data_IF_539095770643
#
_entry.id   IF_539095770643
#
_cell.length_a   1.000
_cell.length_b   1.000
_cell.length_c   1.000
_cell.angle_alpha   90.00
_cell.angle_beta   90.00
_cell.angle_gamma   90.00
#
_symmetry.space_group_name_H-M   'P 1'
#
loop_
_entity.id
_entity.type
_entity.pdbx_description
1 polymer ?
#
# COMPACT_ATOMS: atom_id res chain seq x y z
N UNK A 1 14.10 -2.45 -8.52
CA UNK A 1 12.38 -2.39 -9.03
C UNK A 1 11.52 -2.47 -7.68
N UNK A 2 10.66 -2.03 -7.04
CA UNK A 2 10.14 -2.07 -6.23
C UNK A 2 8.76 -3.17 -6.31
N UNK A 3 8.89 -4.49 -5.36
CA UNK A 3 7.91 -6.32 -5.79
C UNK A 3 7.65 -5.77 -4.87
N UNK A 4 5.97 -6.16 -4.63
CA UNK A 4 5.94 -6.95 -3.30
C UNK A 4 6.10 -7.99 -2.91
N UNK A 5 5.81 -8.73 -2.00
CA UNK A 5 5.96 -10.28 -1.48
C UNK A 5 5.60 -11.21 -2.40
N UNK A 6 4.90 -11.08 -3.60
CA UNK A 6 4.56 -11.71 -4.19
C UNK A 6 5.18 -12.04 -5.71
N UNK A 7 6.06 -10.56 -5.74
CA UNK A 7 6.92 -10.56 -6.97
C UNK A 7 6.29 -9.73 -8.03
N UNK A 8 5.40 -9.39 -7.93
CA UNK A 8 4.25 -8.58 -8.86
C UNK A 8 4.82 -6.77 -8.22
N UNK A 9 4.94 -5.78 -9.34
CA UNK A 9 4.73 -4.58 -9.15
C UNK A 9 3.99 -4.03 -8.28
N UNK A 10 4.17 -3.34 -7.18
CA UNK A 10 3.37 -2.66 -6.12
C UNK A 10 2.52 -1.94 -7.35
N UNK A 11 1.53 -1.58 -6.75
CA UNK A 11 0.33 -0.14 -7.12
C UNK A 11 0.34 1.12 -6.13
N UNK A 12 -0.36 2.54 -6.45
CA UNK A 12 -0.32 3.41 -5.94
C UNK A 12 -1.57 3.24 -5.06
N UNK A 13 -1.99 3.34 -4.40
CA UNK A 13 -3.36 3.38 -3.65
C UNK A 13 -3.55 4.67 -2.65
N UNK A 14 -4.37 5.30 -2.40
CA UNK A 14 -4.59 6.02 -1.08
C UNK A 14 -5.53 5.22 0.43
N UNK A 15 -4.99 5.86 1.04
CA UNK A 15 -5.47 5.42 2.54
C UNK A 15 -7.06 6.36 2.74
N UNK A 16 -8.15 5.40 3.08
CA UNK A 16 -9.14 6.01 4.14
C UNK A 16 -9.51 5.93 5.40
N UNK A 17 -8.20 5.36 5.87
CA UNK A 17 -8.87 5.51 6.92
C UNK A 17 -8.51 6.75 8.23
N UNK A 18 -8.85 6.62 9.23
CA UNK A 18 -9.55 8.01 9.88
C UNK A 18 -8.33 8.45 10.05
N UNK A 19 -6.77 7.62 10.49
CA UNK A 19 -5.60 8.09 10.92
C UNK A 19 -4.76 8.62 10.02
N UNK A 20 -5.01 8.09 8.37
CA UNK A 20 -4.16 8.81 7.42
C UNK A 20 -5.38 8.91 6.02
N UNK A 21 -6.17 9.34 6.33
CA UNK A 21 -6.95 9.93 5.17
C UNK A 21 -6.99 10.64 4.01
N UNK A 22 -6.84 10.18 2.79
CA UNK A 22 -6.32 11.04 1.57
C UNK A 22 -4.30 10.54 1.67
N UNK A 23 -4.23 9.85 2.41
CA UNK A 23 -2.32 9.80 2.25
C UNK A 23 -2.25 8.31 1.62
N UNK A 24 -1.50 8.60 0.03
CA UNK A 24 -0.72 7.32 -0.31
C UNK A 24 0.64 6.96 -0.12
N UNK A 25 -0.27 5.44 -0.62
CA UNK A 25 1.00 4.10 -0.27
C UNK A 25 1.41 3.40 -1.71
N UNK A 26 1.98 2.50 -1.20
CA UNK A 26 2.32 1.28 -2.52
C UNK A 26 1.75 0.14 -1.75
N UNK A 27 1.02 -0.46 -1.91
CA UNK A 27 0.21 -1.45 -1.81
C UNK A 27 0.42 -2.81 -3.17
N UNK A 28 0.43 -4.44 -2.20
CA UNK A 28 0.35 -5.15 -3.86
C UNK A 28 -1.21 -4.93 -4.46
N UNK A 29 -1.31 -5.10 -5.49
CA UNK A 29 -2.59 -5.49 -5.89
C UNK A 29 -4.13 -6.07 -4.73
N UNK A 30 -3.65 -6.99 -4.67
CA UNK A 30 -4.42 -7.45 -3.60
C UNK A 30 -4.36 -7.31 -2.13
N UNK A 31 -3.46 -6.08 -1.86
CA UNK A 31 -3.42 -5.71 -0.80
C UNK A 31 -4.98 -4.88 0.09
N UNK A 32 -5.60 -5.77 1.39
CA UNK A 32 -6.56 -5.95 2.10
C UNK A 32 -7.67 -6.91 1.05
N UNK A 33 -7.24 -7.23 0.44
CA UNK A 33 -7.96 -8.14 -0.02
C UNK A 33 -8.63 -9.48 1.37
N UNK A 34 -9.61 -10.10 1.03
CA UNK A 34 -10.13 -10.95 2.41
C UNK A 34 -10.51 -12.56 1.71
N UNK A 35 -9.22 -12.36 0.57
CA UNK A 35 -8.85 -14.09 0.11
C UNK A 35 -8.08 -14.60 1.11
N UNK A 36 -8.02 -15.85 1.37
CA UNK A 36 -6.47 -16.98 1.91
C UNK A 36 -5.04 -15.90 1.59
N UNK A 37 -4.90 -15.74 2.77
CA UNK A 37 -3.66 -15.01 2.62
C UNK A 37 -3.19 -13.75 1.54
N UNK A 38 -3.83 -12.87 2.09
CA UNK A 38 -3.47 -11.28 1.87
C UNK A 38 -2.30 -11.00 1.80
N UNK A 39 -1.34 -10.70 0.92
CA UNK A 39 -0.46 -10.29 0.29
C UNK A 39 -0.15 -8.49 1.75
N UNK A 40 0.59 -8.63 2.38
CA UNK A 40 0.82 -7.43 3.15
C UNK A 40 1.66 -6.15 3.07
N UNK A 41 1.93 -6.20 1.66
CA UNK A 41 3.15 -5.41 1.45
C UNK A 41 2.35 -4.07 1.32
N UNK A 42 3.59 -2.93 1.62
CA UNK A 42 2.82 -1.38 2.34
C UNK A 42 4.23 -0.78 2.12
N UNK A 43 4.00 0.24 1.54
CA UNK A 43 5.40 0.93 1.71
C UNK A 43 4.65 2.91 1.77
N UNK A 44 5.12 3.53 2.18
CA UNK A 44 4.32 4.97 1.99
C UNK A 44 4.78 5.86 0.85
N UNK A 45 4.18 6.08 0.15
CA UNK A 45 4.22 7.13 -0.89
C UNK A 45 4.77 8.86 -0.57
N UNK A 46 3.70 8.80 0.27
CA UNK A 46 3.74 10.40 0.99
C UNK A 46 4.37 10.29 2.17
N UNK A 47 5.74 11.64 2.08
CA UNK A 47 7.09 11.39 3.49
C UNK A 47 5.49 11.52 4.91
N UNK A 48 6.25 11.48 5.36
CA UNK A 48 5.75 11.58 6.72
C UNK A 48 5.57 13.13 7.05
N UNK A 49 6.83 13.97 6.71
CA UNK A 49 5.89 15.65 6.70
C UNK A 49 6.09 16.05 5.94
N UNK A 50 5.39 17.10 5.32
CA UNK A 50 5.29 17.91 3.81
C UNK A 50 6.46 18.58 4.26
N UNK A 51 7.13 18.85 2.83
CA UNK A 51 8.47 19.80 2.90
C UNK A 51 7.66 20.97 2.83
#
# INVERSE_FOLDING_TARGET
RLVCLRGTPPILKISWTNDNPGRRFLGCRHYGSLFQNPCKFFDWYDPKFPR
#
